data_IF_065478177791
#
_entry.id   IF_065478177791
#
_cell.length_a   1.000
_cell.length_b   1.000
_cell.length_c   1.000
_cell.angle_alpha   90.00
_cell.angle_beta   90.00
_cell.angle_gamma   90.00
#
_symmetry.space_group_name_H-M   'P 1'
#
loop_
_entity.id
_entity.type
_entity.pdbx_description
1 polymer ?
#
# COMPACT_ATOMS: atom_id res chain seq x y z
N UNK A 1 -19.47 10.50 -20.18
CA UNK A 1 -19.98 10.14 -18.99
C UNK A 1 -18.91 10.80 -17.90
N UNK A 2 -19.71 10.83 -16.58
CA UNK A 2 -18.93 11.26 -15.85
C UNK A 2 -19.70 10.40 -14.47
N UNK A 3 -18.58 9.56 -13.95
CA UNK A 3 -18.64 8.60 -12.84
C UNK A 3 -18.06 9.40 -11.69
N UNK A 4 -18.81 9.87 -10.46
CA UNK A 4 -18.44 10.51 -9.37
C UNK A 4 -18.45 9.48 -8.12
N UNK A 5 -17.48 9.40 -7.10
CA UNK A 5 -17.19 8.95 -5.98
C UNK A 5 -17.02 9.71 -4.98
N UNK A 6 -16.99 9.66 -3.74
CA UNK A 6 -16.64 9.92 -2.76
C UNK A 6 -16.47 9.48 -1.56
N UNK A 7 -15.42 9.25 -1.11
CA UNK A 7 -14.67 8.01 -0.13
C UNK A 7 -14.53 9.12 1.29
N UNK A 8 -14.80 8.50 2.50
CA UNK A 8 -13.80 9.85 3.41
C UNK A 8 -14.02 9.12 4.83
N UNK A 9 -13.68 8.93 5.32
CA UNK A 9 -13.40 8.68 7.67
C UNK A 9 -13.37 9.19 8.38
N UNK A 10 -13.89 9.64 10.07
CA UNK A 10 -13.35 9.76 10.76
C UNK A 10 -13.01 8.78 11.57
N UNK A 11 -11.77 8.88 11.74
CA UNK A 11 -10.96 7.92 12.62
C UNK A 11 -11.08 8.27 14.39
N UNK A 12 -11.02 7.88 15.02
CA UNK A 12 -10.77 8.09 16.32
C UNK A 12 -9.35 6.64 16.71
N UNK A 13 -8.29 7.13 16.90
CA UNK A 13 -7.17 6.81 17.68
C UNK A 13 -6.73 6.72 18.79
N UNK A 14 -6.38 5.34 19.63
CA UNK A 14 -6.22 5.06 20.89
C UNK A 14 -5.36 4.05 21.18
N UNK A 15 -3.75 4.72 20.90
CA UNK A 15 -2.53 4.18 21.21
C UNK A 15 -2.80 3.76 22.84
N UNK A 16 -2.31 2.38 23.16
CA UNK A 16 -1.73 1.87 24.00
C UNK A 16 -1.03 0.86 24.61
N UNK A 17 0.06 1.30 25.89
CA UNK A 17 1.35 0.56 26.32
C UNK A 17 2.17 0.82 25.09
N UNK A 18 2.52 1.98 24.68
CA UNK A 18 3.55 2.11 23.62
C UNK A 18 4.45 1.98 24.06
N UNK A 19 5.84 1.96 24.00
CA UNK A 19 7.55 1.38 24.87
C UNK A 19 7.72 3.43 23.92
N UNK A 20 8.24 4.09 25.42
CA UNK A 20 8.06 5.57 25.31
C UNK A 20 9.75 5.77 24.31
N UNK A 21 10.40 5.01 23.53
CA UNK A 21 11.57 4.74 23.15
C UNK A 21 11.80 3.37 22.75
N UNK A 22 12.50 3.97 21.56
CA UNK A 22 13.14 2.53 21.26
C UNK A 22 14.39 2.90 20.25
N UNK A 23 15.57 1.40 20.39
CA UNK A 23 16.95 1.95 19.90
C UNK A 23 16.34 1.37 18.48
N UNK A 24 17.13 1.82 17.42
CA UNK A 24 17.37 1.17 16.07
C UNK A 24 18.46 0.32 15.59
N UNK A 25 18.70 -0.39 14.91
CA UNK A 25 19.80 -1.73 14.97
C UNK A 25 21.56 -0.71 14.54
N UNK A 26 20.95 1.18 14.59
CA UNK A 26 22.57 1.50 14.17
C UNK A 26 22.80 1.64 15.77
N UNK A 27 22.08 1.83 16.91
CA UNK A 27 22.11 2.19 18.53
C UNK A 27 21.80 3.56 18.70
N UNK A 28 20.97 3.61 17.59
CA UNK A 28 20.40 5.54 18.25
C UNK A 28 19.37 5.46 18.85
N UNK A 29 18.95 5.84 19.71
CA UNK A 29 17.72 5.74 20.71
C UNK A 29 16.84 7.01 20.08
N UNK A 30 15.51 6.67 19.63
CA UNK A 30 14.60 7.43 19.60
C UNK A 30 13.09 6.96 20.79
N UNK A 31 12.78 8.54 20.96
CA UNK A 31 11.74 8.75 21.39
C UNK A 31 10.30 8.71 20.79
N UNK A 32 9.45 8.02 21.88
CA UNK A 32 7.86 7.70 20.85
C UNK A 32 7.13 8.08 21.36
N UNK A 33 6.17 8.90 21.13
CA UNK A 33 4.40 9.87 21.02
C UNK A 33 3.31 9.21 21.56
N UNK A 34 3.15 8.78 22.07
CA UNK A 34 1.93 7.98 22.45
C UNK A 34 0.51 8.64 21.73
N UNK A 35 -0.16 8.15 20.82
CA UNK A 35 -1.43 9.16 20.80
C UNK A 35 -2.95 8.72 21.09
N UNK A 36 -3.48 9.17 21.67
CA UNK A 36 -5.44 9.76 21.65
C UNK A 36 -6.33 10.49 20.99
N UNK A 37 -6.37 10.25 20.29
CA UNK A 37 -7.14 11.76 19.18
C UNK A 37 -8.21 11.06 18.11
N UNK A 38 -9.22 11.93 17.81
CA UNK A 38 -10.34 11.66 16.38
C UNK A 38 -9.91 13.18 15.57
N UNK A 39 -9.84 12.23 14.45
CA UNK A 39 -10.15 13.43 13.32
C UNK A 39 -10.72 12.68 11.77
N UNK A 40 -11.17 13.66 10.84
CA UNK A 40 -10.70 13.48 9.60
C UNK A 40 -9.85 12.74 8.88
N UNK A 41 -9.42 11.69 9.16
CA UNK A 41 -8.22 10.99 8.46
C UNK A 41 -8.15 11.40 6.89
N UNK A 42 -8.93 11.16 6.06
CA UNK A 42 -8.96 11.26 4.85
C UNK A 42 -10.04 12.10 3.73
N UNK A 43 -10.01 11.99 2.96
CA UNK A 43 -11.04 12.26 1.79
C UNK A 43 -10.38 12.47 0.45
N UNK A 44 -11.16 11.32 -0.44
CA UNK A 44 -10.88 10.58 -1.84
C UNK A 44 -11.71 11.19 -2.55
N UNK A 45 -12.04 11.76 -3.94
CA UNK A 45 -13.13 11.84 -4.32
C UNK A 45 -12.22 11.90 -6.24
N UNK A 46 -12.59 10.78 -6.67
CA UNK A 46 -12.62 10.14 -7.95
C UNK A 46 -13.68 10.58 -9.22
N UNK A 47 -13.20 11.33 -9.85
CA UNK A 47 -13.90 11.05 -11.27
C UNK A 47 -13.55 10.21 -12.19
N UNK A 48 -14.46 9.66 -12.71
CA UNK A 48 -14.15 8.38 -13.62
C UNK A 48 -14.84 8.47 -14.62
N UNK A 49 -14.92 8.45 -16.14
CA UNK A 49 -15.53 8.00 -17.22
C UNK A 49 -14.96 8.17 -18.54
N UNK A 50 -15.43 8.88 -19.40
CA UNK A 50 -14.61 8.62 -20.93
C UNK A 50 -15.20 9.68 -21.37
N UNK A 51 -14.39 9.97 -22.82
CA UNK A 51 -14.63 11.20 -24.11
C UNK A 51 -14.17 11.07 -25.02
N UNK A 52 -14.94 11.65 -26.21
CA UNK A 52 -15.26 11.34 -27.05
C UNK A 52 -16.01 9.86 -27.83
N UNK A 53 -15.20 8.70 -26.98
CA UNK A 53 -15.38 7.58 -27.57
C UNK A 53 -15.75 7.04 -25.98
N UNK A 54 -16.13 5.37 -25.72
CA UNK A 54 -16.37 5.05 -24.77
C UNK A 54 -14.61 4.31 -24.66
N UNK A 55 -14.15 4.38 -25.47
CA UNK A 55 -12.52 3.38 -25.70
C UNK A 55 -11.44 4.63 -24.85
N UNK A 56 -11.95 6.01 -25.06
CA UNK A 56 -10.56 6.83 -24.32
C UNK A 56 -11.54 7.09 -22.87
N UNK A 57 -10.68 6.67 -21.88
CA UNK A 57 -11.36 6.45 -20.63
C UNK A 57 -10.25 7.53 -19.42
N UNK A 58 -10.53 8.25 -18.72
CA UNK A 58 -10.15 8.89 -17.63
C UNK A 58 -10.28 8.86 -16.46
N UNK A 59 -9.18 8.81 -15.57
CA UNK A 59 -9.93 8.27 -13.95
C UNK A 59 -9.07 9.91 -13.15
N UNK A 60 -9.49 10.51 -12.40
CA UNK A 60 -9.09 11.77 -11.97
C UNK A 60 -9.52 11.62 -11.00
N UNK A 61 -8.31 12.31 -9.67
CA UNK A 61 -9.51 12.44 -8.53
C UNK A 61 -8.40 13.15 -7.73
N UNK A 62 -9.14 13.78 -6.44
CA UNK A 62 -8.41 14.76 -5.40
C UNK A 62 -8.38 13.72 -4.11
N UNK A 63 -7.19 13.95 -3.57
CA UNK A 63 -7.32 12.99 -1.94
C UNK A 63 -5.89 14.14 -1.19
N UNK A 64 -6.42 13.82 -0.08
CA UNK A 64 -5.66 14.33 0.97
C UNK A 64 -5.78 13.47 2.05
N UNK A 65 -5.24 13.88 2.80
CA UNK A 65 -4.78 13.18 4.34
C UNK A 65 -4.20 13.51 5.41
N UNK A 66 -4.67 13.56 6.44
CA UNK A 66 -4.67 14.54 7.77
C UNK A 66 -3.44 13.44 8.54
N UNK A 67 -3.65 12.45 7.85
CA UNK A 67 -2.99 11.30 9.27
C UNK A 67 -1.66 11.42 9.96
N UNK A 68 -0.48 12.62 9.37
CA UNK A 68 0.60 12.90 9.76
C UNK A 68 0.25 13.60 10.81
N UNK A 69 1.32 13.30 11.97
CA UNK A 69 1.11 14.11 13.09
C UNK A 69 2.33 14.94 12.75
N UNK A 70 1.77 16.75 12.77
CA UNK A 70 2.24 17.68 12.59
C UNK A 70 3.21 18.07 11.83
N UNK A 71 2.63 17.71 10.31
CA UNK A 71 2.88 17.79 9.21
C UNK A 71 1.39 18.38 8.85
N UNK A 72 1.54 19.59 7.58
CA UNK A 72 0.35 19.96 6.76
C UNK A 72 0.01 18.82 6.30
N UNK A 73 -1.62 19.38 6.06
CA UNK A 73 -2.43 17.96 5.37
C UNK A 73 -1.96 17.76 4.16
N UNK A 74 -1.42 16.91 3.68
CA UNK A 74 -1.53 16.12 2.17
C UNK A 74 -2.77 16.37 0.98
N UNK A 75 -2.99 17.10 0.02
CA UNK A 75 -3.62 17.39 -0.79
C UNK A 75 -3.08 16.94 -2.48
N UNK A 76 -3.32 15.69 -2.87
CA UNK A 76 -3.05 15.59 -3.84
C UNK A 76 -3.90 15.46 -5.06
N UNK A 77 -3.50 16.39 -6.11
CA UNK A 77 -4.71 16.45 -7.25
C UNK A 77 -4.01 15.13 -8.77
N UNK A 78 -4.23 14.18 -8.64
CA UNK A 78 -3.93 13.19 -9.57
C UNK A 78 -4.44 12.28 -10.57
N UNK A 79 -4.34 11.83 -11.51
CA UNK A 79 -4.98 10.74 -12.86
C UNK A 79 -4.44 10.55 -14.23
N UNK A 80 -5.09 9.58 -15.04
CA UNK A 80 -4.46 8.79 -15.49
C UNK A 80 -5.46 8.73 -16.93
N UNK A 81 -5.34 9.03 -18.29
CA UNK A 81 -6.13 8.65 -19.63
C UNK A 81 -5.41 7.52 -19.51
N UNK A 82 -6.61 6.81 -20.26
CA UNK A 82 -5.99 5.94 -21.25
C UNK A 82 -7.14 5.07 -22.14
N UNK A 83 -6.94 4.33 -23.03
CA UNK A 83 -7.58 3.76 -24.48
C UNK A 83 -7.70 2.50 -24.38
N UNK A 84 -8.82 2.26 -24.01
CA UNK A 84 -9.39 0.34 -24.58
C UNK A 84 -9.38 0.22 -26.33
N UNK A 85 -8.36 -0.86 -26.57
CA UNK A 85 -8.23 -1.01 -28.09
C UNK A 85 -9.46 -2.21 -27.60
N UNK A 86 -8.96 -3.14 -27.07
CA UNK A 86 -10.29 -4.42 -26.72
C UNK A 86 -10.07 -5.08 -25.61
N UNK A 87 -10.00 -6.78 -25.29
CA UNK A 87 -10.49 -7.02 -23.67
C UNK A 87 -9.11 -7.42 -23.57
N UNK A 88 -8.34 -7.52 -24.35
CA UNK A 88 -6.65 -8.31 -24.52
C UNK A 88 -6.05 -6.85 -24.14
N UNK A 89 -6.26 -5.96 -24.53
CA UNK A 89 -5.28 -4.38 -24.56
C UNK A 89 -5.84 -3.52 -24.30
N UNK A 90 -5.26 -3.04 -22.66
CA UNK A 90 -6.11 -1.37 -22.81
C UNK A 90 -4.54 -0.85 -22.31
N UNK A 91 -4.38 0.21 -23.36
CA UNK A 91 -3.14 1.30 -22.59
C UNK A 91 -3.34 2.33 -21.64
N UNK A 92 -2.08 2.99 -21.37
CA UNK A 92 -3.01 4.15 -20.38
C UNK A 92 -1.40 5.27 -19.75
N UNK A 93 -1.61 6.15 -19.45
CA UNK A 93 -0.24 6.80 -19.23
C UNK A 93 -0.98 7.91 -18.08
N UNK A 94 -0.06 8.47 -16.85
CA UNK A 94 -0.12 9.25 -15.92
C UNK A 94 -0.27 8.89 -14.89
N UNK A 95 -0.54 9.09 -13.74
CA UNK A 95 -0.43 8.37 -12.41
C UNK A 95 -1.66 7.63 -11.88
N UNK A 96 -0.96 6.24 -11.48
CA UNK A 96 -1.73 4.93 -10.93
C UNK A 96 -0.69 4.18 -10.43
N UNK A 97 -1.47 3.06 -9.85
CA UNK A 97 -0.72 2.25 -8.83
C UNK A 97 0.08 1.02 -9.92
N UNK A 98 1.77 0.98 -9.14
CA UNK A 98 2.12 0.19 -9.58
C UNK A 98 2.01 -1.21 -9.21
N UNK A 99 1.74 -2.08 -10.10
CA UNK A 99 1.13 -3.50 -9.51
C UNK A 99 2.16 -4.42 -9.20
N UNK A 100 2.85 -3.36 -7.83
CA UNK A 100 3.84 -4.14 -7.11
C UNK A 100 3.45 -5.50 -5.76
N UNK A 101 2.23 -5.12 -5.31
CA UNK A 101 1.76 -6.20 -4.51
C UNK A 101 0.26 -6.38 -4.77
N UNK A 102 -0.99 -7.24 -4.21
CA UNK A 102 -2.00 -7.32 -3.90
C UNK A 102 -3.04 -6.23 -3.89
N UNK A 103 -2.43 -5.27 -2.83
CA UNK A 103 -3.24 -4.51 -2.73
C UNK A 103 -2.89 -2.75 -3.48
N UNK A 104 -2.38 -3.60 -4.20
CA UNK A 104 -2.08 -2.02 -5.71
C UNK A 104 -1.95 -2.54 -7.32
N UNK A 105 -3.59 -3.48 -7.10
CA UNK A 105 -3.96 -3.72 -8.51
C UNK A 105 -5.13 -2.67 -8.70
N UNK A 106 -5.46 -2.69 -8.13
CA UNK A 106 -6.37 -1.65 -7.94
C UNK A 106 -5.84 -0.16 -7.45
N UNK A 107 -7.45 1.22 -7.67
CA UNK A 107 -6.82 2.25 -7.39
C UNK A 107 -7.18 2.60 -5.99
N UNK A 108 -8.00 2.02 -5.02
CA UNK A 108 -8.35 1.79 -3.99
C UNK A 108 -9.25 0.80 -3.75
N UNK A 109 -8.55 -0.47 -3.22
CA UNK A 109 -9.52 -1.51 -2.81
C UNK A 109 -9.92 -1.71 -1.38
N UNK A 110 -11.11 -2.28 -1.45
CA UNK A 110 -11.48 -2.39 -0.02
C UNK A 110 -10.70 -3.24 1.24
N UNK A 111 -10.60 -2.69 2.19
CA UNK A 111 -9.82 -3.63 2.87
C UNK A 111 -10.70 -4.11 3.90
N UNK A 112 -9.74 -5.27 5.02
CA UNK A 112 -10.99 -5.30 5.88
C UNK A 112 -10.87 -4.11 6.80
N UNK A 113 -9.86 -4.04 7.55
CA UNK A 113 -10.09 -2.24 8.09
C UNK A 113 -10.15 -1.03 7.00
N UNK A 114 -10.41 -0.25 7.94
CA UNK A 114 -11.01 1.08 7.13
C UNK A 114 -9.25 2.07 6.43
N UNK A 115 -9.15 2.02 5.50
CA UNK A 115 -7.58 2.52 4.84
C UNK A 115 -6.44 1.70 5.63
N UNK A 116 -6.73 0.10 5.70
CA UNK A 116 -5.96 -0.50 6.86
C UNK A 116 -5.01 -1.52 5.98
N UNK A 117 -4.15 -1.04 5.59
CA UNK A 117 -3.01 -1.97 5.16
C UNK A 117 -2.29 -2.75 6.30
N UNK A 118 -1.79 -4.08 6.29
CA UNK A 118 -1.07 -4.68 6.72
C UNK A 118 0.59 -4.03 6.89
N UNK A 119 1.26 -4.25 8.27
CA UNK A 119 2.61 -3.29 8.09
C UNK A 119 3.82 -4.14 6.99
N UNK A 120 3.66 -5.40 6.35
CA UNK A 120 4.24 -6.02 5.51
C UNK A 120 3.80 -5.72 4.06
N UNK A 121 2.69 -5.47 3.84
CA UNK A 121 1.86 -4.65 2.66
C UNK A 121 2.07 -3.73 2.49
N UNK A 122 2.57 -2.62 3.41
CA UNK A 122 3.20 -1.44 3.34
C UNK A 122 4.54 -1.11 2.94
N UNK A 123 5.34 -1.92 3.49
CA UNK A 123 6.62 -1.71 3.33
C UNK A 123 7.26 -2.68 2.23
N UNK A 124 6.74 -3.38 1.49
CA UNK A 124 7.09 -4.27 0.34
C UNK A 124 6.08 -3.50 -0.87
N UNK A 125 5.05 -2.33 -0.42
CA UNK A 125 4.88 -2.30 -1.73
C UNK A 125 5.48 -0.98 -2.63
N UNK A 126 5.51 -0.87 -3.62
CA UNK A 126 5.27 0.45 -3.95
C UNK A 126 4.25 1.18 -4.29
N UNK A 127 4.37 2.20 -4.62
CA UNK A 127 3.04 3.08 -4.70
C UNK A 127 2.54 3.18 -6.21
N UNK A 128 1.95 4.83 -5.86
CA UNK A 128 1.51 5.80 -7.31
C UNK A 128 2.18 6.23 -7.52
N UNK A 129 2.76 6.30 -9.34
CA UNK A 129 3.73 6.97 -9.55
C UNK A 129 3.48 7.14 -11.23
N UNK A 130 4.02 8.20 -11.76
CA UNK A 130 3.62 8.38 -13.26
C UNK A 130 4.81 7.25 -14.11
N UNK A 131 3.47 7.13 -15.13
CA UNK A 131 3.94 5.76 -16.35
C UNK A 131 2.71 5.73 -17.16
N UNK A 132 3.44 4.98 -17.93
CA UNK A 132 3.12 4.20 -19.02
C UNK A 132 2.56 2.84 -18.49
N UNK A 133 1.92 2.15 -18.83
CA UNK A 133 0.95 1.04 -18.28
C UNK A 133 -0.02 0.06 -19.22
N UNK A 134 0.05 -1.15 -19.37
CA UNK A 134 -0.65 -2.13 -20.65
C UNK A 134 -1.34 -2.84 -19.39
N UNK A 135 -2.45 -3.42 -19.59
CA UNK A 135 -3.66 -4.07 -19.29
C UNK A 135 -4.36 -5.21 -19.51
N UNK A 136 -4.99 -6.29 -19.41
CA UNK A 136 -5.68 -6.79 -20.11
C UNK A 136 -5.76 -8.08 -19.51
N UNK A 137 -7.31 -9.14 -20.41
CA UNK A 137 -6.94 -10.58 -20.06
C UNK A 137 -5.92 -11.14 -21.41
N UNK A 138 -5.21 -12.27 -20.79
CA UNK A 138 -4.56 -13.10 -21.77
C UNK A 138 -5.71 -14.02 -22.10
N UNK A 139 -6.06 -14.87 -21.20
CA UNK A 139 -7.17 -15.73 -21.60
C UNK A 139 -8.56 -15.59 -20.17
N UNK A 140 -9.60 -16.10 -20.39
CA UNK A 140 -11.06 -15.92 -19.61
C UNK A 140 -11.14 -15.57 -18.32
N UNK A 141 -9.93 -16.42 -17.71
CA UNK A 141 -9.30 -16.07 -16.19
C UNK A 141 -7.95 -15.60 -16.24
N UNK A 142 -7.15 -15.46 -16.89
CA UNK A 142 -5.60 -15.01 -17.05
C UNK A 142 -5.97 -13.15 -17.22
N UNK A 143 -5.26 -12.46 -16.19
CA UNK A 143 -5.23 -11.27 -16.45
C UNK A 143 -4.24 -10.38 -16.11
N UNK A 144 -3.49 -9.68 -16.87
CA UNK A 144 -2.00 -9.06 -16.66
C UNK A 144 -2.14 -7.49 -16.55
N UNK A 145 -1.19 -7.17 -15.92
CA UNK A 145 -0.48 -5.57 -15.76
C UNK A 145 0.73 -5.15 -15.98
N UNK A 146 1.29 -4.16 -16.81
CA UNK A 146 2.37 -4.36 -16.85
C UNK A 146 3.13 -2.36 -16.90
N UNK A 147 3.70 -1.97 -16.07
CA UNK A 147 4.18 -0.85 -16.36
C UNK A 147 5.31 -0.12 -16.05
N UNK A 148 6.16 0.94 -16.92
CA UNK A 148 7.03 1.68 -16.96
C UNK A 148 6.70 2.89 -16.42
N UNK A 149 7.68 2.95 -15.31
CA UNK A 149 7.54 4.25 -14.22
C UNK A 149 8.46 5.13 -13.85
N UNK A 150 8.43 6.11 -13.56
CA UNK A 150 9.69 7.15 -12.96
C UNK A 150 10.53 6.55 -11.72
N UNK A 151 9.24 6.12 -10.60
CA UNK A 151 9.96 5.80 -9.00
C UNK A 151 8.88 4.77 -8.79
N UNK A 152 9.40 3.98 -7.41
CA UNK A 152 8.57 3.21 -6.81
C UNK A 152 6.88 4.12 -6.04
N UNK A 153 7.45 5.49 -5.95
CA UNK A 153 6.40 6.35 -5.33
C UNK A 153 6.46 7.87 -5.31
N UNK A 154 5.53 8.20 -5.94
CA UNK A 154 5.47 9.70 -6.08
C UNK A 154 4.26 10.51 -5.22
N UNK A 155 3.69 9.65 -5.09
CA UNK A 155 2.65 10.31 -3.60
C UNK A 155 3.35 10.49 -2.39
N UNK A 156 3.29 11.83 -1.72
CA UNK A 156 3.39 12.28 -0.65
C UNK A 156 5.02 12.80 -0.94
N UNK A 157 5.21 13.15 -2.01
CA UNK A 157 6.78 13.97 -2.81
C UNK A 157 5.91 15.15 -3.28
N UNK A 158 7.04 16.20 -2.60
CA UNK A 158 6.08 17.36 -3.32
C UNK A 158 6.42 17.18 -5.18
N UNK A 159 5.31 18.11 -5.88
CA UNK A 159 4.96 18.18 -6.76
C UNK A 159 5.70 18.77 -7.72
N UNK A 160 7.00 19.32 -7.45
CA UNK A 160 8.46 20.24 -7.79
C UNK A 160 9.07 19.30 -7.99
N UNK A 161 9.44 17.50 -7.29
CA UNK A 161 10.27 16.62 -7.41
C UNK A 161 10.53 16.51 -8.77
N UNK A 162 11.49 16.30 -9.80
CA UNK A 162 12.02 15.63 -10.68
C UNK A 162 12.35 14.53 -10.59
N UNK A 163 11.75 13.17 -11.17
CA UNK A 163 12.69 12.29 -11.32
C UNK A 163 13.84 12.04 -12.38
N UNK A 164 14.99 11.81 -12.70
CA UNK A 164 15.39 11.82 -13.61
C UNK A 164 15.34 10.80 -14.84
N UNK A 165 14.42 9.86 -14.86
CA UNK A 165 14.51 8.85 -15.30
C UNK A 165 13.36 7.78 -15.66
N UNK A 166 13.18 7.26 -16.00
CA UNK A 166 11.57 5.96 -15.94
C UNK A 166 12.44 4.57 -16.12
N UNK A 167 12.82 4.41 -14.66
CA UNK A 167 13.54 3.28 -14.97
C UNK A 167 13.11 2.15 -13.61
N UNK A 168 11.28 2.47 -13.55
CA UNK A 168 10.65 1.18 -12.79
C UNK A 168 10.41 0.80 -13.64
N UNK A 169 9.96 -0.42 -13.37
CA UNK A 169 9.32 -1.67 -14.22
C UNK A 169 8.90 -2.46 -13.04
N UNK A 170 7.29 -2.66 -13.65
CA UNK A 170 6.21 -3.56 -12.64
C UNK A 170 5.35 -4.51 -13.04
N UNK A 171 5.05 -5.55 -13.08
CA UNK A 171 4.44 -6.57 -13.40
C UNK A 171 3.73 -7.25 -12.65
N UNK A 172 1.97 -7.78 -12.87
CA UNK A 172 1.32 -8.48 -12.43
C UNK A 172 0.81 -9.78 -13.49
N UNK A 173 0.75 -11.05 -12.81
CA UNK A 173 -0.16 -11.82 -13.49
C UNK A 173 -0.99 -12.53 -12.27
N UNK A 174 -2.14 -12.49 -13.21
CA UNK A 174 -3.41 -12.72 -11.86
C UNK A 174 -4.01 -14.05 -12.31
N UNK A 175 -4.35 -14.80 -12.11
CA UNK A 175 -5.35 -16.17 -12.22
C UNK A 175 -6.36 -16.58 -11.24
N UNK A 176 -7.61 -16.49 -12.08
CA UNK A 176 -9.08 -16.70 -11.71
C UNK A 176 -9.62 -17.78 -11.78
N UNK A 177 -9.31 -18.69 -11.36
CA UNK A 177 -9.65 -20.10 -11.69
C UNK A 177 -10.87 -20.85 -11.76
N UNK A 178 -11.51 -20.70 -10.64
CA UNK A 178 -13.19 -21.03 -10.83
C UNK A 178 -13.68 -19.83 -11.13
N UNK A 179 -14.41 -19.21 -10.23
CA UNK A 179 -15.68 -17.90 -11.22
C UNK A 179 -15.38 -16.76 -12.10
N UNK A 180 -13.29 -16.49 -12.51
CA UNK A 180 -13.22 -15.84 -13.37
C UNK A 180 -13.14 -14.49 -12.37
N UNK A 181 -13.42 -14.25 -11.58
CA UNK A 181 -13.93 -13.03 -10.49
C UNK A 181 -13.30 -13.18 -8.96
N UNK A 182 -13.06 -12.17 -8.42
CA UNK A 182 -12.73 -12.56 -7.00
C UNK A 182 -13.21 -10.96 -5.82
N UNK A 183 -14.15 -10.39 -6.46
CA UNK A 183 -14.23 -9.61 -5.85
C UNK A 183 -14.11 -8.11 -6.43
N UNK A 184 -14.68 -6.94 -6.57
CA UNK A 184 -14.57 -5.41 -7.29
C UNK A 184 -13.18 -4.92 -6.65
N UNK A 185 -12.20 -4.69 -7.30
CA UNK A 185 -10.65 -3.46 -7.69
C UNK A 185 -9.77 -4.64 -6.59
N UNK A 186 -10.33 -6.29 -6.73
CA UNK A 186 -9.36 -6.49 -5.47
C UNK A 186 -9.63 -6.64 -4.29
N UNK A 187 -10.67 -6.43 -3.43
CA UNK A 187 -11.68 -6.35 -3.08
C UNK A 187 -10.78 -7.50 -1.73
N UNK A 188 -10.05 -7.03 -0.07
CA UNK A 188 -10.29 -8.46 0.60
C UNK A 188 -11.76 -8.11 1.15
N UNK A 189 -11.51 -9.86 1.99
CA UNK A 189 -12.97 -10.59 2.30
C UNK A 189 -13.87 -10.76 1.28
N UNK A 190 -15.01 -11.36 1.93
CA UNK A 190 -16.09 -11.67 1.37
C UNK A 190 -17.77 -10.97 1.34
N UNK A 191 -17.63 -9.88 1.60
CA UNK A 191 -18.64 -9.23 1.60
C UNK A 191 -19.72 -9.49 0.30
N UNK A 192 -19.30 -9.28 -0.78
CA UNK A 192 -20.20 -9.91 -2.15
C UNK A 192 -20.83 -11.34 -1.79
N UNK A 193 -20.77 -11.64 -0.48
CA UNK A 193 -21.00 -13.61 -0.44
C UNK A 193 -21.42 -14.53 -1.43
N UNK A 194 -20.30 -14.73 -2.40
CA UNK A 194 -19.87 -15.57 -3.46
C UNK A 194 -20.32 -16.71 -3.19
N UNK A 195 -21.30 -17.13 -3.92
CA UNK A 195 -22.53 -18.34 -4.17
C UNK A 195 -21.58 -19.92 -4.58
N UNK A 196 -20.59 -19.40 -4.92
CA UNK A 196 -19.45 -20.82 -5.26
C UNK A 196 -18.20 -20.18 -5.21
N UNK A 197 -17.37 -21.15 -4.83
CA UNK A 197 -15.86 -20.79 -4.32
C UNK A 197 -15.33 -19.75 -5.19
N UNK A 198 -14.91 -18.91 -5.05
CA UNK A 198 -14.24 -18.27 -5.98
C UNK A 198 -12.72 -18.22 -5.12
N UNK A 199 -11.54 -18.43 -6.38
CA UNK A 199 -10.29 -18.27 -6.01
C UNK A 199 -9.30 -17.72 -6.73
N UNK A 200 -8.09 -17.49 -6.47
CA UNK A 200 -7.45 -16.69 -7.06
C UNK A 200 -6.12 -16.92 -6.99
N UNK A 201 -4.89 -16.92 -7.51
CA UNK A 201 -3.82 -16.76 -7.64
C UNK A 201 -3.03 -15.63 -8.09
N UNK A 202 -1.84 -14.88 -7.96
CA UNK A 202 -0.83 -13.98 -8.67
C UNK A 202 0.31 -13.88 -8.24
N UNK A 203 0.77 -13.30 -9.17
CA UNK A 203 2.51 -13.58 -9.04
C UNK A 203 2.61 -11.81 -9.42
N UNK A 204 3.27 -10.80 -9.07
CA UNK A 204 4.02 -9.63 -9.14
C UNK A 204 5.69 -9.50 -8.72
N UNK A 205 6.03 -8.91 -9.78
CA UNK A 205 7.61 -8.38 -9.90
C UNK A 205 7.76 -7.06 -10.19
N UNK A 206 8.88 -6.70 -9.40
CA UNK A 206 9.25 -5.04 -9.48
C UNK A 206 10.39 -4.86 -9.82
N UNK A 207 10.98 -3.44 -10.41
CA UNK A 207 12.48 -3.41 -10.75
C UNK A 207 12.45 -2.22 -10.23
N UNK A 208 13.42 -1.26 -9.45
CA UNK A 208 13.56 0.34 -9.75
C UNK A 208 15.30 0.37 -9.57
N UNK A 209 15.83 1.23 -10.06
CA UNK A 209 17.09 1.93 -9.78
C UNK A 209 16.48 3.14 -8.72
N UNK A 210 16.16 3.34 -7.57
CA UNK A 210 16.11 4.19 -6.80
C UNK A 210 17.02 5.32 -6.20
N UNK A 211 17.02 6.36 -6.03
CA UNK A 211 17.07 7.29 -5.38
C UNK A 211 17.06 8.25 -4.52
N UNK A 212 17.25 9.04 -3.92
CA UNK A 212 17.07 10.29 -2.58
C UNK A 212 15.32 11.29 -3.09
N UNK A 213 15.51 11.14 -4.39
CA UNK A 213 14.49 12.04 -5.00
C UNK A 213 14.56 13.71 -4.34
N UNK A 214 15.74 14.29 -4.40
CA UNK A 214 15.51 15.25 -3.97
C UNK A 214 16.09 16.86 -5.21
N UNK A 215 15.32 17.60 -4.64
CA UNK A 215 15.51 18.46 -6.01
C UNK A 215 17.09 18.80 -6.14
N UNK A 216 17.63 19.61 -7.68
CA UNK A 216 18.64 19.98 -7.70
C UNK A 216 19.12 20.87 -6.87
N UNK A 217 20.39 20.91 -6.48
CA UNK A 217 20.85 21.68 -4.96
C UNK A 217 20.54 21.50 -3.56
N UNK A 218 19.34 20.35 -3.16
CA UNK A 218 19.17 20.38 -2.56
C UNK A 218 19.85 18.63 -1.21
N UNK A 219 19.86 19.14 -0.11
CA UNK A 219 20.65 17.22 0.44
C UNK A 219 19.09 17.04 1.14
N UNK A 220 18.06 17.48 0.98
CA UNK A 220 16.49 16.70 1.36
C UNK A 220 16.52 15.60 1.13
N UNK A 221 15.96 14.58 1.74
CA UNK A 221 15.59 12.82 1.70
C UNK A 221 14.11 13.11 1.40
N UNK A 222 13.88 12.85 0.07
CA UNK A 222 12.22 12.90 -0.24
C UNK A 222 11.46 11.69 -0.66
N UNK A 223 12.01 10.69 -1.05
CA UNK A 223 12.37 9.51 -1.05
C UNK A 223 12.32 8.49 0.48
N UNK A 224 11.30 8.19 1.11
CA UNK A 224 10.93 8.03 2.02
C UNK A 224 10.49 6.27 1.78
N UNK A 225 10.36 5.67 0.86
CA UNK A 225 9.67 4.50 0.55
C UNK A 225 10.55 2.90 0.83
N UNK A 226 12.26 3.51 0.36
CA UNK A 226 13.21 2.53 0.52
C UNK A 226 13.32 2.45 2.18
N UNK A 227 13.30 1.44 2.99
CA UNK A 227 13.34 1.68 4.52
C UNK A 227 13.95 0.43 4.71
N UNK A 228 14.91 0.09 5.82
CA UNK A 228 15.56 -0.69 6.14
C UNK A 228 14.06 -1.69 7.52
N UNK A 229 14.23 -2.81 7.58
CA UNK A 229 13.20 -3.11 8.64
C UNK A 229 13.06 -3.01 10.01
N UNK A 230 14.40 -1.70 10.22
CA UNK A 230 14.14 -1.14 11.13
C UNK A 230 13.16 -0.01 11.20
N UNK A 231 13.25 0.71 10.01
CA UNK A 231 12.14 1.91 9.70
C UNK A 231 12.56 3.02 9.06
N UNK A 232 14.58 3.37 9.17
CA UNK A 232 15.61 3.63 8.73
C UNK A 232 15.30 3.70 7.12
N UNK A 233 14.91 5.29 6.31
CA UNK A 233 15.24 5.32 5.64
C UNK A 233 16.72 5.26 5.03
N UNK A 234 17.14 4.41 3.78
CA UNK A 234 18.69 4.13 3.74
C UNK A 234 19.53 5.16 3.35
N UNK A 235 18.77 6.27 2.35
CA UNK A 235 19.03 7.36 2.21
C UNK A 235 19.86 8.31 3.26
N UNK A 236 19.44 8.06 4.11
CA UNK A 236 19.76 8.92 5.57
C UNK A 236 21.64 9.12 5.26
N UNK A 237 22.01 10.54 5.81
CA UNK A 237 23.17 10.23 5.84
C UNK A 237 24.14 9.29 7.21
N UNK A 238 25.40 8.99 6.69
CA UNK A 238 25.94 8.43 7.93
C UNK A 238 25.15 7.06 8.63
N UNK A 239 23.92 6.48 7.56
CA UNK A 239 23.25 5.80 8.84
C UNK A 239 24.34 4.43 8.37
N UNK A 240 24.82 4.15 7.49
CA UNK A 240 25.68 2.65 7.21
C UNK A 240 26.93 2.91 7.60
N UNK A 241 27.73 4.27 8.87
CA UNK A 241 29.09 4.73 8.72
C UNK A 241 29.25 5.71 8.61
N UNK A 242 29.70 6.59 9.54
CA UNK A 242 30.37 7.95 9.16
C UNK A 242 31.24 8.29 7.69
N UNK A 243 30.58 9.64 7.17
CA UNK A 243 30.79 9.43 5.95
C UNK A 243 30.36 9.01 4.59
N UNK A 244 29.46 7.84 5.06
CA UNK A 244 28.49 6.90 4.27
C UNK A 244 27.64 7.88 3.64
N UNK A 245 27.22 8.02 2.20
CA UNK A 245 26.04 8.48 1.96
C UNK A 245 25.70 7.84 0.64
N UNK A 246 24.45 7.26 0.66
CA UNK A 246 23.61 6.28 -0.51
C UNK A 246 23.22 7.32 -1.29
N UNK A 247 23.58 7.11 -2.90
CA UNK A 247 22.72 7.79 -3.49
C UNK A 247 21.68 7.50 -4.52
N UNK A 248 22.08 5.89 -4.97
CA UNK A 248 21.17 5.24 -5.54
C UNK A 248 21.20 3.76 -4.94
N UNK A 249 20.25 3.06 -5.46
CA UNK A 249 20.17 1.54 -5.12
C UNK A 249 19.14 0.75 -5.96
N UNK A 250 19.39 -0.50 -6.63
CA UNK A 250 19.13 -1.31 -7.48
C UNK A 250 17.78 -2.08 -5.83
N UNK A 251 16.54 -1.60 -6.42
CA UNK A 251 15.21 -2.27 -6.08
C UNK A 251 15.04 -3.45 -6.49
N UNK A 252 14.79 -4.87 -6.22
CA UNK A 252 13.68 -5.87 -6.45
C UNK A 252 13.06 -6.30 -5.54
N UNK A 253 11.62 -6.34 -6.17
CA UNK A 253 10.96 -7.09 -5.02
C UNK A 253 9.47 -8.26 -6.28
N UNK A 254 9.36 -9.59 -5.81
CA UNK A 254 8.33 -10.20 -5.73
C UNK A 254 7.49 -10.70 -4.65
N UNK A 255 5.89 -10.65 -5.27
CA UNK A 255 5.35 -11.23 -4.29
C UNK A 255 4.16 -12.37 -4.88
N UNK A 256 3.62 -12.92 -4.28
CA UNK A 256 2.90 -14.23 -4.75
C UNK A 256 2.05 -14.41 -3.68
N UNK A 257 0.57 -13.88 -4.50
CA UNK A 257 -1.02 -13.77 -3.20
C UNK A 257 -1.62 -14.90 -3.85
N UNK A 258 -2.41 -15.71 -2.81
CA UNK A 258 -3.61 -16.54 -3.15
C UNK A 258 -4.75 -15.85 -2.53
N UNK A 259 -5.78 -16.68 -2.57
CA UNK A 259 -6.97 -16.67 -1.86
C UNK A 259 -8.12 -17.66 -2.44
N UNK A 260 -9.20 -17.55 -1.38
CA UNK A 260 -10.68 -18.17 -1.64
C UNK A 260 -11.44 -17.69 -1.29
N UNK A 261 -12.96 -17.54 -1.51
CA UNK A 261 -13.74 -16.73 -1.32
C UNK A 261 -15.33 -17.74 -1.46
N UNK A 262 -16.09 -18.14 -0.55
CA UNK A 262 -17.11 -18.92 -0.49
C UNK A 262 -18.62 -18.39 0.35
N UNK A 263 -19.41 -18.02 0.22
CA UNK A 263 -20.34 -17.33 1.07
C UNK A 263 -20.49 -17.11 2.51
N UNK A 264 -19.37 -15.44 2.12
CA UNK A 264 -19.18 -14.65 2.86
C UNK A 264 -18.13 -14.96 4.05
N UNK A 265 -17.62 -15.80 3.48
CA UNK A 265 -16.02 -16.63 4.12
C UNK A 265 -14.94 -16.31 3.36
N UNK A 266 -13.63 -15.57 3.61
CA UNK A 266 -12.42 -15.55 3.13
C UNK A 266 -11.02 -15.97 3.59
N UNK A 267 -10.30 -16.48 3.20
CA UNK A 267 -8.78 -16.86 3.67
C UNK A 267 -7.82 -15.82 2.37
N UNK A 268 -7.39 -15.28 2.76
CA UNK A 268 -6.35 -14.73 1.36
C UNK A 268 -5.07 -14.41 2.22
N UNK A 269 -3.56 -14.43 1.22
CA UNK A 269 -2.66 -14.65 2.14
C UNK A 269 -1.94 -13.95 0.99
N UNK A 270 -0.34 -13.07 0.80
CA UNK A 270 0.66 -12.96 0.47
C UNK A 270 1.78 -13.16 0.77
N UNK A 271 2.84 -13.19 0.58
CA UNK A 271 4.36 -14.16 0.26
C UNK A 271 5.17 -12.42 -0.05
N UNK A 272 5.91 -12.06 0.31
CA UNK A 272 7.11 -10.72 -0.07
C UNK A 272 8.22 -11.22 -0.34
N UNK A 273 9.13 -10.95 -1.25
CA UNK A 273 10.45 -10.45 -0.89
C UNK A 273 11.50 -9.70 -2.01
N UNK A 274 12.52 -9.08 -1.24
CA UNK A 274 13.07 -7.61 -1.56
C UNK A 274 14.18 -8.47 -1.69
N UNK A 275 15.11 -7.46 -2.49
CA UNK A 275 16.46 -7.34 -2.49
C UNK A 275 16.76 -5.83 -2.87
N UNK A 276 17.69 -5.16 -1.87
CA UNK A 276 18.76 -4.18 -2.47
C UNK A 276 20.14 -4.58 -2.41
N UNK A 277 20.68 -3.89 -4.00
CA UNK A 277 21.69 -4.31 -4.13
C UNK A 277 22.49 -3.00 -5.11
N UNK A 278 23.62 -3.15 -5.40
CA UNK A 278 24.24 -2.01 -5.72
C UNK A 278 23.94 -0.61 -5.79
N UNK A 279 24.62 -0.34 -4.33
CA UNK A 279 24.17 0.75 -3.67
C UNK A 279 25.85 1.72 -3.98
N UNK A 280 25.48 2.91 -4.76
CA UNK A 280 26.09 3.78 -4.76
C UNK A 280 26.17 4.96 -4.58
N UNK A 281 27.28 5.92 -4.30
CA UNK A 281 27.51 7.10 -3.52
C UNK A 281 28.99 7.46 -2.31
N UNK A 282 28.98 8.24 -1.72
CA UNK A 282 29.81 8.31 -0.70
C UNK A 282 30.60 6.83 -0.06
N UNK A 283 31.42 6.05 -0.31
CA UNK A 283 32.10 5.32 0.92
C UNK A 283 30.85 4.03 1.22
N UNK A 284 30.38 3.57 -0.06
CA UNK A 284 29.35 2.60 -0.56
C UNK A 284 29.99 1.35 -0.57
N UNK A 285 30.78 1.30 -0.54
CA UNK A 285 31.44 -0.11 -1.43
C UNK A 285 32.12 -0.91 -0.12
N UNK A 286 31.57 -1.15 1.26
CA UNK A 286 31.48 -2.07 2.38
C UNK A 286 29.57 -2.19 2.32
N UNK A 287 28.87 -1.61 2.36
CA UNK A 287 27.49 -1.93 2.05
C UNK A 287 27.20 -3.09 1.19
N UNK A 288 26.59 -4.24 2.29
CA UNK A 288 26.46 -5.56 1.76
C UNK A 288 24.87 -5.62 1.37
N UNK A 289 24.68 -6.09 0.35
CA UNK A 289 23.45 -6.29 0.21
C UNK A 289 22.35 -7.05 0.97
N UNK A 290 21.05 -6.43 0.98
CA UNK A 290 20.16 -6.26 1.82
C UNK A 290 19.19 -7.27 0.83
N UNK A 291 18.60 -8.64 1.85
CA UNK A 291 17.20 -9.28 1.22
C UNK A 291 16.51 -9.09 2.39
N UNK A 292 15.31 -9.07 2.08
CA UNK A 292 13.79 -8.86 3.33
C UNK A 292 13.04 -9.84 2.76
N UNK A 293 12.11 -10.73 3.89
CA UNK A 293 11.19 -11.44 3.31
C UNK A 293 10.13 -11.36 4.15
N UNK A 294 8.67 -11.48 3.89
CA UNK A 294 7.52 -11.38 4.79
C UNK A 294 5.88 -11.50 4.44
N UNK A 295 5.15 -11.72 5.13
CA UNK A 295 3.97 -12.19 4.45
C UNK A 295 2.78 -12.19 5.26
N UNK A 296 1.79 -11.21 4.65
CA UNK A 296 0.32 -11.43 5.21
C UNK A 296 -0.48 -13.40 4.69
N UNK A 297 -1.35 -12.77 6.30
CA UNK A 297 -2.73 -13.31 6.32
C UNK A 297 -4.05 -13.10 6.50
N UNK A 298 -4.91 -12.83 5.75
CA UNK A 298 -6.14 -12.53 6.34
C UNK A 298 -7.14 -13.79 6.30
N UNK A 299 -7.91 -13.49 7.07
CA UNK A 299 -9.44 -14.07 7.36
C UNK A 299 -10.75 -13.31 7.62
N UNK A 300 -11.72 -13.72 7.01
CA UNK A 300 -13.15 -12.75 7.65
C UNK A 300 -14.41 -13.60 7.01
N UNK A 301 -15.24 -13.62 8.01
CA UNK A 301 -16.78 -14.08 7.77
C UNK A 301 -17.84 -13.08 8.07
N UNK A 302 -18.35 -13.70 6.95
CA UNK A 302 -20.02 -12.17 7.10
C UNK A 302 -20.83 -13.10 8.20
N UNK A 303 -20.84 -12.57 9.40
CA UNK A 303 -21.41 -13.23 10.77
C UNK A 303 -22.92 -12.83 10.22
N UNK A 304 -23.30 -12.15 9.96
CA UNK A 304 -24.66 -11.51 9.50
C UNK A 304 -24.82 -11.18 7.93
N UNK A 305 -25.29 -11.73 6.93
CA UNK A 305 -25.28 -11.30 5.44
C UNK A 305 -25.22 -9.55 5.41
N UNK A 306 -24.62 -8.78 4.76
CA UNK A 306 -24.84 -7.65 4.28
C UNK A 306 -24.53 -6.75 5.33
N UNK A 307 -24.59 -7.13 7.32
CA UNK A 307 -24.57 -6.16 8.11
C UNK A 307 -23.27 -6.22 9.23
N UNK A 308 -23.27 -7.62 9.21
CA UNK A 308 -21.51 -7.86 10.22
C UNK A 308 -20.99 -8.35 9.40
N UNK A 309 -19.54 -7.86 9.45
CA UNK A 309 -18.49 -9.05 9.25
C UNK A 309 -17.23 -8.70 10.32
N UNK A 310 -16.91 -10.22 10.36
CA UNK A 310 -15.59 -10.18 11.57
C UNK A 310 -14.82 -10.76 10.90
N UNK A 311 -13.16 -10.34 11.02
CA UNK A 311 -11.97 -10.71 10.59
C UNK A 311 -10.83 -11.06 12.00
N UNK A 312 -9.86 -11.54 11.09
CA UNK A 312 -8.63 -11.82 11.63
C UNK A 312 -7.52 -11.81 10.72
N UNK A 313 -6.50 -10.95 11.10
CA UNK A 313 -5.25 -10.56 9.87
C UNK A 313 -4.24 -10.45 10.72
N UNK A 314 -3.09 -10.68 10.38
CA UNK A 314 -1.57 -10.31 10.69
C UNK A 314 -0.35 -10.70 9.47
N UNK A 315 0.60 -9.85 9.87
CA UNK A 315 1.62 -9.89 8.86
C UNK A 315 3.27 -10.12 9.60
N UNK A 316 4.03 -10.40 8.94
CA UNK A 316 5.41 -10.62 9.38
C UNK A 316 6.21 -10.18 8.55
N UNK A 317 7.46 -9.66 8.87
CA UNK A 317 8.64 -8.93 7.77
C UNK A 317 9.97 -9.90 8.65
N UNK A 318 10.61 -10.21 7.82
CA UNK A 318 12.17 -10.89 8.22
C UNK A 318 13.28 -9.61 7.67
N UNK A 319 13.98 -9.17 8.22
CA UNK A 319 15.40 -8.77 8.20
C UNK A 319 16.51 -8.42 8.71
N UNK A 320 17.57 -8.53 8.46
CA UNK A 320 18.89 -8.39 8.65
C UNK A 320 18.78 -6.54 9.50
N UNK A 321 17.98 -6.32 9.46
CA UNK A 321 17.86 -4.76 10.56
C UNK A 321 17.18 -5.10 11.41
N UNK A 322 16.15 -6.60 11.92
CA UNK A 322 15.20 -6.67 13.16
C UNK A 322 13.87 -7.44 12.22
N UNK A 323 13.27 -7.85 12.89
CA UNK A 323 12.18 -8.11 12.11
C UNK A 323 10.99 -7.33 13.32
N UNK A 324 9.32 -7.42 12.45
CA UNK A 324 7.88 -7.11 12.67
C UNK A 324 7.18 -7.89 12.63
N UNK A 325 6.21 -7.66 13.20
CA UNK A 325 5.31 -8.45 13.15
C UNK A 325 3.55 -7.30 13.69
N UNK A 326 2.47 -7.56 13.04
CA UNK A 326 1.49 -7.41 13.91
C UNK A 326 0.12 -8.39 14.07
N UNK A 327 -0.67 -7.93 14.67
CA UNK A 327 -2.15 -9.22 15.01
C UNK A 327 -3.00 -8.25 15.25
N UNK A 328 -4.15 -8.24 14.15
CA UNK A 328 -5.59 -7.08 14.30
C UNK A 328 -6.86 -8.02 14.22
N UNK A 329 -7.24 -7.82 15.39
CA UNK A 329 -8.87 -8.31 15.39
C UNK A 329 -9.72 -7.19 14.88
N UNK A 330 -10.89 -7.31 14.72
CA UNK A 330 -11.75 -6.58 13.84
C UNK A 330 -13.26 -6.82 13.48
N UNK A 331 -14.20 -6.15 13.26
CA UNK A 331 -15.56 -6.12 12.73
C UNK A 331 -15.59 -4.85 11.97
N UNK A 332 -16.69 -5.23 10.95
CA UNK A 332 -17.62 -3.87 10.18
C UNK A 332 -18.80 -4.01 10.34
N UNK A 333 -19.39 -3.36 10.50
CA UNK A 333 -20.98 -3.17 10.95
C UNK A 333 -21.75 -2.28 9.83
N UNK A 334 -22.25 -2.69 8.42
CA UNK A 334 -22.66 -2.10 7.54
C UNK A 334 -24.14 -1.27 7.72
N UNK A 335 -24.56 -0.46 7.94
CA UNK A 335 -25.52 0.13 9.16
C UNK A 335 -26.91 0.05 7.43
N UNK A 336 -26.36 0.45 6.36
CA UNK A 336 -27.23 0.03 5.18
C UNK A 336 -27.61 -0.92 4.49
N UNK A 337 -26.70 -2.16 4.62
CA UNK A 337 -26.59 -3.40 4.03
C UNK A 337 -25.78 -3.28 3.21
N UNK A 338 -25.44 -2.02 3.09
CA UNK A 338 -24.53 -1.44 1.55
C UNK A 338 -22.76 -1.17 1.88
N UNK A 339 -21.99 -1.06 1.07
CA UNK A 339 -20.60 -0.73 1.59
C UNK A 339 -20.58 1.20 1.46
N UNK A 340 -22.03 1.21 1.41
CA UNK A 340 -21.92 2.90 1.56
C UNK A 340 -21.47 3.81 3.19
N UNK A 341 -21.59 3.18 3.80
CA UNK A 341 -21.56 3.49 5.52
C UNK A 341 -20.89 2.41 5.81
N UNK A 342 -19.92 2.37 6.69
CA UNK A 342 -19.59 1.84 7.63
C UNK A 342 -18.84 2.33 9.33
N UNK A 343 -19.52 1.25 10.21
CA UNK A 343 -18.22 1.45 11.47
C UNK A 343 -17.35 0.48 11.80
N UNK A 344 -16.18 0.90 11.80
CA UNK A 344 -15.28 -0.40 12.01
C UNK A 344 -14.54 -0.46 13.22
N UNK A 345 -14.30 -1.37 13.93
CA UNK A 345 -13.51 -1.31 15.47
C UNK A 345 -12.56 -2.45 15.06
N UNK A 346 -11.53 -2.35 15.30
CA UNK A 346 -10.01 -2.41 15.29
C UNK A 346 -9.27 -3.05 16.17
N UNK A 347 -8.77 -3.82 17.34
CA UNK A 347 -7.64 -3.37 17.70
C UNK A 347 -6.71 -4.70 17.00
N UNK A 348 -5.47 -3.75 16.97
CA UNK A 348 -3.75 -3.96 16.62
C UNK A 348 -3.21 -4.39 17.74
N UNK A 349 -2.23 -5.28 17.52
CA UNK A 349 -1.13 -5.20 18.16
C UNK A 349 -0.06 -5.15 17.17
N UNK A 350 1.16 -4.01 17.67
CA UNK A 350 2.29 -4.48 16.73
C UNK A 350 3.41 -4.52 17.23
N UNK A 351 4.38 -5.21 17.18
CA UNK A 351 5.88 -5.41 17.06
C UNK A 351 6.70 -5.02 16.07
N UNK A 352 7.71 -3.53 16.32
CA UNK A 352 8.33 -2.49 16.30
C UNK A 352 8.47 -2.43 14.65
N UNK A 353 7.12 -1.79 14.13
CA UNK A 353 6.60 -1.41 12.79
C UNK A 353 7.43 -0.32 11.89
N UNK A 354 8.13 -1.13 11.21
CA UNK A 354 8.63 -0.47 10.43
C UNK A 354 8.59 0.82 9.27
N UNK A 355 7.54 0.88 9.18
CA UNK A 355 6.55 1.96 8.90
C UNK A 355 5.59 2.91 9.63
N UNK A 356 4.83 4.24 9.49
CA UNK A 356 4.77 5.37 10.78
C UNK A 356 3.52 6.30 9.58
N UNK A 357 3.34 7.02 10.39
CA UNK A 357 1.90 7.59 10.45
C UNK A 357 1.51 8.14 8.94
N UNK A 358 1.92 8.35 7.74
CA UNK A 358 1.06 8.57 6.48
C UNK A 358 0.62 7.39 5.92
N UNK A 359 0.77 6.31 6.41
CA UNK A 359 0.94 5.10 6.25
C UNK A 359 -0.20 3.93 6.89
N UNK A 360 0.71 3.90 8.28
CA UNK A 360 0.16 3.12 9.71
C UNK A 360 -0.12 3.68 10.55
N UNK A 361 -0.71 4.01 11.36
CA UNK A 361 -1.08 4.74 12.96
C UNK A 361 -0.38 4.34 13.80
N UNK A 362 0.92 4.42 13.67
CA UNK A 362 1.81 3.90 15.00
C UNK A 362 3.21 4.95 14.64
N UNK A 363 4.14 5.54 15.29
CA UNK A 363 5.33 5.78 14.54
C UNK A 363 5.97 4.25 14.18
N UNK A 364 7.09 4.92 13.64
CA UNK A 364 8.13 3.88 13.36
C UNK A 364 9.05 3.48 14.37
N UNK A 365 9.21 2.02 14.64
CA UNK A 365 9.96 1.10 15.21
C UNK A 365 9.36 0.69 16.73
N UNK A 366 8.32 1.72 17.03
CA UNK A 366 6.98 1.42 18.04
C UNK A 366 6.81 -0.18 18.41
N UNK A 367 6.46 -0.08 19.56
CA UNK A 367 5.92 -1.64 20.21
C UNK A 367 4.60 -1.04 20.60
N UNK A 368 3.24 -2.04 20.47
CA UNK A 368 2.69 -1.56 21.46
C UNK A 368 1.23 -1.79 20.89
N UNK A 369 0.28 -0.99 21.14
CA UNK A 369 -1.87 -1.29 20.94
C UNK A 369 -1.92 -0.47 20.49
N UNK A 370 -3.21 -0.60 19.35
CA UNK A 370 -3.92 0.23 18.64
C UNK A 370 -5.41 -0.21 18.63
N UNK A 371 -6.30 0.92 19.37
CA UNK A 371 -7.66 0.54 19.08
C UNK A 371 -7.99 1.87 17.71
N UNK A 372 -8.52 1.19 17.19
CA UNK A 372 -9.40 2.04 15.86
C UNK A 372 -10.94 1.91 15.81
N UNK A 373 -11.54 3.56 16.16
CA UNK A 373 -12.67 3.41 15.87
C UNK A 373 -13.13 4.00 14.60
N UNK A 374 -13.47 3.44 13.21
CA UNK A 374 -13.75 4.31 12.22
C UNK A 374 -15.00 4.54 12.09
N UNK A 375 -15.61 5.60 11.01
CA UNK A 375 -16.54 5.73 10.73
C UNK A 375 -16.56 6.31 8.91
N UNK A 376 -16.59 5.37 7.90
CA UNK A 376 -16.39 5.23 6.87
C UNK A 376 -17.59 5.88 6.07
N UNK A 377 -17.21 6.81 4.96
CA UNK A 377 -17.98 7.15 3.92
C UNK A 377 -18.22 6.74 2.72
N UNK A 378 -18.96 6.09 1.95
CA UNK A 378 -18.33 5.64 0.55
C UNK A 378 -19.41 5.70 -0.55
N UNK A 379 -19.99 6.83 -1.70
CA UNK A 379 -20.72 6.77 -2.26
C UNK A 379 -20.74 7.66 -3.59
#
# INVERSE_FOLDING_TARGET
EVYFRLFSYVRYLNQRNIDPSYTDSFGVERSVQQRQDIQLAKFFSPFAGWFLTPKFRYYLYVWSSNASQGDPAQVVGAGNLSYVFNRFVTVGAGITSLPTVRSTEGQFPYWLGVDGRLIADEFFRGSYTNGVWIKGDLFQKLKYNAMFATNLSILGVSASQIDNKMDTQSFALQWLPTTGEFGLWGTFGDYDYHEKVATRAAVHWSHSLEDKQSQPGTNAIENSQIRLTDGNVIFTPDLFGKGTTVNTVDYKMMSVDGGVKYKGLSLEGEAYWRRLTNFTGVNTGGIADITDTGYQLQSSGMAIKDVLQLYLSGSQIFGRYGDSSEVRVGESWYFTKQRGLRLNTEFIHVNHSPVGYTAYPMPVGANGNIIHVNLEMNF
#
